data_IF_227914008483
#
_entry.id   IF_227914008483
#
_cell.length_a   1.000
_cell.length_b   1.000
_cell.length_c   1.000
_cell.angle_alpha   90.00
_cell.angle_beta   90.00
_cell.angle_gamma   90.00
#
_symmetry.space_group_name_H-M   'P 1'
#
loop_
_entity.id
_entity.type
_entity.pdbx_description
1 polymer ?
#
# COMPACT_ATOMS: atom_id res chain seq x y z
N UNK A 1 -5.16 -40.57 -34.27
CA UNK A 1 -5.79 -40.22 -33.27
C UNK A 1 -5.64 -38.98 -33.16
N UNK A 2 -6.96 -38.19 -33.44
CA UNK A 2 -7.05 -36.54 -32.48
C UNK A 2 -7.76 -37.04 -31.17
N UNK A 3 -6.82 -36.32 -30.06
CA UNK A 3 -7.46 -36.57 -29.04
C UNK A 3 -8.76 -35.40 -28.86
N UNK A 4 -9.69 -35.62 -28.52
CA UNK A 4 -10.65 -34.63 -28.37
C UNK A 4 -10.59 -34.06 -27.16
N UNK A 5 -10.09 -32.89 -27.20
CA UNK A 5 -10.03 -32.10 -25.85
C UNK A 5 -11.09 -31.68 -25.46
N UNK A 6 -11.71 -32.57 -24.42
CA UNK A 6 -12.48 -32.28 -23.78
C UNK A 6 -12.60 -30.92 -22.63
N UNK A 7 -13.60 -30.02 -23.48
CA UNK A 7 -13.65 -28.33 -22.74
C UNK A 7 -13.82 -28.65 -21.58
N UNK A 8 -12.74 -28.28 -20.72
CA UNK A 8 -12.87 -28.24 -19.11
C UNK A 8 -14.17 -27.05 -18.63
N UNK A 9 -15.17 -27.02 -18.19
CA UNK A 9 -15.94 -26.20 -18.04
C UNK A 9 -15.40 -25.11 -16.67
N UNK A 10 -14.95 -25.69 -16.11
CA UNK A 10 -14.20 -24.89 -15.13
C UNK A 10 -13.41 -23.70 -15.12
N UNK A 11 -12.31 -23.51 -15.93
CA UNK A 11 -11.98 -22.58 -16.37
C UNK A 11 -12.64 -21.67 -17.15
N UNK A 12 -13.56 -21.86 -18.05
CA UNK A 12 -14.60 -21.45 -18.75
C UNK A 12 -15.15 -20.58 -17.71
N UNK A 13 -16.45 -20.98 -16.62
CA UNK A 13 -16.93 -20.37 -15.88
C UNK A 13 -16.67 -19.62 -15.09
N UNK A 14 -14.73 -19.80 -14.45
CA UNK A 14 -14.16 -19.55 -13.60
C UNK A 14 -13.62 -17.65 -14.57
N UNK A 15 -13.31 -18.14 -15.63
CA UNK A 15 -12.85 -16.81 -16.84
C UNK A 15 -14.01 -15.68 -16.77
N UNK A 16 -15.53 -15.95 -17.00
CA UNK A 16 -16.55 -15.33 -17.07
C UNK A 16 -16.76 -14.95 -16.05
N UNK A 17 -16.61 -15.06 -14.76
CA UNK A 17 -16.83 -14.53 -13.63
C UNK A 17 -15.96 -13.76 -13.23
N UNK A 18 -14.30 -13.64 -13.08
CA UNK A 18 -13.67 -12.92 -13.26
C UNK A 18 -14.29 -11.78 -14.49
N UNK A 19 -14.22 -11.71 -15.88
CA UNK A 19 -14.13 -11.01 -16.21
C UNK A 19 -15.73 -9.70 -16.19
N UNK A 20 -16.56 -10.74 -15.75
CA UNK A 20 -17.41 -9.85 -14.94
C UNK A 20 -17.18 -8.91 -13.52
N UNK A 21 -16.79 -9.08 -12.47
CA UNK A 21 -15.85 -8.81 -11.38
C UNK A 21 -14.91 -8.03 -12.21
N UNK A 22 -14.06 -8.00 -12.72
CA UNK A 22 -13.45 -7.08 -13.70
C UNK A 22 -13.96 -5.76 -14.02
N UNK A 23 -15.31 -5.64 -15.15
CA UNK A 23 -16.00 -4.79 -15.63
C UNK A 23 -16.75 -3.97 -14.41
N UNK A 24 -17.13 -4.68 -13.84
CA UNK A 24 -18.01 -4.36 -12.36
C UNK A 24 -17.30 -3.36 -11.35
N UNK A 25 -15.97 -3.25 -11.67
CA UNK A 25 -14.95 -2.81 -10.80
C UNK A 25 -14.14 -1.52 -11.99
N UNK A 26 -14.23 -1.97 -13.04
CA UNK A 26 -13.50 -0.74 -14.15
C UNK A 26 -14.30 -0.01 -14.70
N UNK A 27 -15.80 0.06 -14.42
CA UNK A 27 -16.58 0.74 -15.18
C UNK A 27 -17.29 1.75 -14.48
N UNK A 28 -16.81 1.62 -13.36
CA UNK A 28 -16.93 3.20 -12.20
C UNK A 28 -15.94 3.62 -12.41
N UNK A 29 -14.54 3.29 -12.12
CA UNK A 29 -13.30 3.79 -12.29
C UNK A 29 -12.91 4.58 -13.55
N UNK A 30 -13.61 3.63 -14.59
CA UNK A 30 -13.46 4.82 -15.78
C UNK A 30 -14.37 5.68 -16.22
N UNK A 31 -15.38 5.61 -15.47
CA UNK A 31 -16.29 6.86 -15.21
C UNK A 31 -15.71 8.42 -14.49
N UNK A 32 -15.21 7.80 -13.05
CA UNK A 32 -14.47 8.84 -12.68
C UNK A 32 -13.40 9.31 -13.54
N UNK A 33 -12.81 9.22 -14.12
CA UNK A 33 -11.67 9.29 -15.26
C UNK A 33 -12.18 9.93 -15.85
N UNK A 34 -12.97 9.51 -17.08
CA UNK A 34 -14.03 10.53 -17.92
C UNK A 34 -14.10 11.84 -17.44
N UNK A 35 -15.27 11.74 -16.16
CA UNK A 35 -15.82 13.06 -15.33
C UNK A 35 -14.79 13.88 -14.89
N UNK A 36 -13.30 13.15 -14.78
CA UNK A 36 -12.10 14.07 -14.24
C UNK A 36 -11.79 15.28 -15.18
N UNK A 37 -11.82 14.83 -16.51
CA UNK A 37 -11.59 15.60 -17.98
C UNK A 37 -12.64 16.14 -18.02
N UNK A 38 -14.26 15.98 -17.65
CA UNK A 38 -15.65 16.78 -18.44
C UNK A 38 -15.40 18.10 -17.66
N UNK A 39 -15.56 19.21 -18.39
CA UNK A 39 -15.98 20.77 -17.67
C UNK A 39 -17.76 20.30 -17.47
N UNK A 40 -18.31 19.71 -18.23
CA UNK A 40 -20.25 19.45 -18.13
C UNK A 40 -20.13 18.18 -17.01
N UNK A 41 -20.76 18.56 -16.01
CA UNK A 41 -21.35 17.53 -15.26
C UNK A 41 -22.04 17.01 -15.92
N UNK A 42 -21.86 16.07 -16.65
CA UNK A 42 -23.46 15.49 -16.99
C UNK A 42 -23.87 14.51 -15.91
N UNK A 43 -25.41 14.23 -15.51
CA UNK A 43 -25.57 13.10 -15.19
C UNK A 43 -25.94 11.88 -15.87
N UNK A 44 -25.12 10.51 -15.70
CA UNK A 44 -25.26 9.87 -16.45
C UNK A 44 -24.07 8.24 -16.38
N UNK A 45 -24.08 7.46 -17.34
CA UNK A 45 -23.02 6.80 -17.51
C UNK A 45 -22.45 7.45 -19.22
N UNK A 46 -21.23 7.85 -19.04
CA UNK A 46 -20.74 8.68 -20.56
C UNK A 46 -19.22 7.83 -20.46
N UNK A 47 -18.74 7.34 -21.84
CA UNK A 47 -17.75 6.82 -22.49
C UNK A 47 -16.93 7.83 -22.50
N UNK A 48 -16.60 8.85 -22.91
CA UNK A 48 -16.04 10.19 -23.45
C UNK A 48 -16.61 11.30 -22.58
N UNK A 49 -15.70 12.27 -22.24
CA UNK A 49 -16.08 13.92 -22.47
C UNK A 49 -16.24 14.66 -23.11
N UNK A 50 -18.04 14.76 -22.81
CA UNK A 50 -18.61 15.75 -24.10
C UNK A 50 -17.22 17.10 -24.31
N UNK A 51 -17.05 18.11 -23.36
CA UNK A 51 -15.78 18.82 -23.64
C UNK A 51 -14.60 18.45 -22.21
N UNK A 52 -13.55 18.46 -23.63
CA UNK A 52 -12.31 17.78 -22.88
C UNK A 52 -11.83 19.06 -22.14
N UNK A 53 -11.61 19.13 -20.80
CA UNK A 53 -11.26 20.43 -19.83
C UNK A 53 -10.15 20.16 -18.64
N UNK A 54 -9.43 20.72 -18.58
CA UNK A 54 -8.56 20.57 -16.80
C UNK A 54 -9.48 21.67 -15.73
N UNK A 55 -9.89 22.42 -15.98
CA UNK A 55 -10.50 22.97 -14.88
C UNK A 55 -11.12 22.36 -13.55
N UNK A 56 -11.27 20.86 -13.59
CA UNK A 56 -11.54 20.51 -12.29
C UNK A 56 -10.02 20.39 -11.90
N UNK A 57 -8.97 20.12 -12.43
CA UNK A 57 -7.60 20.13 -11.64
C UNK A 57 -6.91 20.84 -11.19
N UNK A 58 -7.51 21.66 -12.39
CA UNK A 58 -6.92 23.73 -11.74
C UNK A 58 -7.38 24.02 -10.38
N UNK A 59 -8.84 23.64 -10.40
CA UNK A 59 -9.54 24.00 -8.86
C UNK A 59 -9.23 23.19 -7.81
N UNK A 60 -8.90 22.23 -7.94
CA UNK A 60 -8.08 21.36 -7.04
C UNK A 60 -7.16 21.77 -6.06
N UNK A 61 -5.82 22.06 -7.40
CA UNK A 61 -4.40 22.75 -6.76
C UNK A 61 -4.84 24.11 -6.59
N UNK A 62 -5.99 25.04 -7.10
CA UNK A 62 -5.71 26.34 -6.90
C UNK A 62 -6.74 26.44 -5.41
N UNK A 63 -7.64 25.42 -5.02
CA UNK A 63 -8.17 24.93 -3.61
C UNK A 63 -7.15 24.63 -2.42
N UNK A 64 -6.66 25.68 -1.31
CA UNK A 64 -6.19 25.43 -0.06
C UNK A 64 -6.25 24.08 0.29
N UNK A 65 -7.80 24.29 0.77
CA UNK A 65 -8.36 23.15 1.64
C UNK A 65 -8.44 21.15 0.55
N UNK A 66 -7.65 21.62 -0.61
CA UNK A 66 -8.07 20.49 -1.27
C UNK A 66 -6.23 20.06 -1.33
N UNK A 67 -5.09 20.84 -1.86
CA UNK A 67 -3.78 21.06 -2.02
C UNK A 67 -3.19 21.26 -0.89
N UNK A 68 -3.54 21.37 -0.04
CA UNK A 68 -2.91 21.45 1.38
C UNK A 68 -2.64 19.67 1.96
N UNK A 69 -3.87 19.26 2.10
CA UNK A 69 -3.88 17.63 2.74
C UNK A 69 -3.47 16.78 1.36
N UNK A 70 -3.30 16.93 0.24
CA UNK A 70 -2.57 16.32 -0.89
C UNK A 70 -1.18 16.57 -0.54
N UNK A 71 -0.90 17.66 -0.23
CA UNK A 71 1.10 17.58 -0.33
C UNK A 71 1.42 17.38 1.08
N UNK A 72 0.68 17.10 2.07
CA UNK A 72 1.27 16.55 3.20
C UNK A 72 1.12 15.36 3.14
N UNK A 73 -0.09 14.57 2.41
CA UNK A 73 -0.08 13.03 1.99
C UNK A 73 1.29 12.70 1.00
N UNK A 74 1.50 13.56 -0.13
CA UNK A 74 2.65 13.18 -0.70
C UNK A 74 3.84 13.64 0.38
N UNK A 75 4.63 14.33 1.16
CA UNK A 75 5.55 14.44 1.77
C UNK A 75 5.63 13.08 2.98
N UNK A 76 4.46 12.66 3.72
CA UNK A 76 4.42 11.96 4.40
C UNK A 76 4.42 10.46 3.91
N UNK A 77 4.01 10.54 2.55
CA UNK A 77 4.38 8.59 1.65
C UNK A 77 5.56 8.81 1.42
N UNK A 78 6.42 9.98 1.15
CA UNK A 78 7.69 9.76 0.66
C UNK A 78 9.24 9.82 1.52
N UNK A 79 7.98 10.67 2.91
CA UNK A 79 9.44 10.71 4.79
C UNK A 79 9.16 9.08 5.08
N UNK A 80 7.97 8.63 5.07
CA UNK A 80 7.79 7.24 5.55
C UNK A 80 8.32 6.52 4.70
N UNK A 81 8.30 6.21 3.59
CA UNK A 81 8.81 5.35 2.40
C UNK A 81 9.92 4.98 3.02
N UNK A 82 11.10 6.11 2.90
CA UNK A 82 12.42 6.14 3.11
C UNK A 82 12.85 5.81 4.39
N UNK A 83 12.08 6.30 5.30
CA UNK A 83 12.58 5.94 6.93
C UNK A 83 12.15 4.06 7.12
N UNK A 84 10.96 3.72 6.39
CA UNK A 84 10.50 2.41 6.52
C UNK A 84 11.42 1.46 5.40
N UNK A 85 11.94 2.06 4.67
CA UNK A 85 13.16 0.99 3.95
C UNK A 85 14.56 0.93 4.52
N UNK A 86 14.94 2.31 5.55
CA UNK A 86 16.05 2.27 6.02
C UNK A 86 15.66 1.21 7.84
N UNK A 87 15.17 1.23 8.06
CA UNK A 87 14.69 0.48 9.02
C UNK A 87 14.49 -1.00 8.78
N UNK A 88 13.58 -1.23 8.08
CA UNK A 88 13.60 -2.47 7.57
C UNK A 88 14.97 -2.89 6.80
N UNK A 89 15.94 -2.44 6.18
CA UNK A 89 16.83 -2.65 5.50
C UNK A 89 18.06 -3.34 6.47
N UNK A 90 18.21 -2.20 7.61
CA UNK A 90 19.18 -1.97 8.61
C UNK A 90 18.25 -3.10 9.44
N UNK A 91 16.85 -3.35 10.12
CA UNK A 91 16.80 -4.45 10.84
C UNK A 91 16.91 -6.18 10.19
N UNK A 92 16.77 -6.03 9.11
CA UNK A 92 17.06 -6.97 8.55
C UNK A 92 18.88 -7.52 7.87
N UNK A 93 19.37 -6.53 7.74
CA UNK A 93 20.48 -6.96 7.53
C UNK A 93 21.54 -7.97 9.54
N UNK A 94 20.76 -6.51 10.29
CA UNK A 94 21.37 -7.09 11.32
C UNK A 94 20.67 -8.68 11.84
N UNK A 95 19.14 -9.10 11.57
CA UNK A 95 19.04 -10.29 11.97
C UNK A 95 19.91 -11.63 11.21
N UNK A 96 20.51 -10.89 10.33
CA UNK A 96 20.69 -12.13 8.99
C UNK A 96 22.70 -12.17 9.94
N UNK A 97 23.09 -11.59 10.23
CA UNK A 97 24.68 -11.37 10.86
C UNK A 97 24.25 -12.93 12.15
N UNK A 98 25.28 -14.16 11.51
CA UNK A 98 25.22 -15.01 12.43
C UNK A 98 26.07 -14.80 14.10
N UNK A 99 26.83 -14.14 14.19
CA UNK A 99 27.54 -13.87 15.21
C UNK A 99 26.59 -12.44 15.93
N UNK A 100 25.50 -12.23 16.11
CA UNK A 100 24.97 -11.63 16.82
C UNK A 100 24.07 -11.82 18.11
N UNK A 101 25.00 -11.93 19.24
CA UNK A 101 23.99 -12.53 20.39
C UNK A 101 22.91 -12.15 20.51
N UNK A 102 21.74 -13.14 20.71
CA UNK A 102 20.61 -13.07 21.19
C UNK A 102 19.52 -12.52 19.49
N UNK A 103 20.08 -12.85 18.36
CA UNK A 103 19.56 -13.18 17.42
C UNK A 103 18.00 -13.37 17.27
N UNK A 104 18.18 -15.08 17.86
CA UNK A 104 17.06 -15.86 17.90
C UNK A 104 15.96 -15.09 18.79
N UNK A 105 16.17 -14.37 20.22
CA UNK A 105 15.47 -13.87 20.67
C UNK A 105 14.77 -12.47 20.21
N UNK A 106 15.70 -11.39 19.76
CA UNK A 106 14.87 -10.69 18.94
C UNK A 106 14.00 -10.86 17.72
N UNK A 107 14.65 -12.28 16.67
CA UNK A 107 13.55 -13.16 15.60
C UNK A 107 12.46 -13.15 16.22
N UNK A 108 12.44 -13.93 17.51
CA UNK A 108 11.38 -14.45 18.21
C UNK A 108 10.35 -13.24 18.27
N UNK A 109 11.05 -12.35 19.39
CA UNK A 109 10.07 -10.80 19.63
C UNK A 109 9.45 -10.14 18.53
N UNK A 110 10.17 -10.40 17.07
CA UNK A 110 9.37 -9.59 16.31
C UNK A 110 8.64 -10.19 15.31
N UNK A 111 8.91 -11.50 15.04
CA UNK A 111 7.39 -12.40 15.15
C UNK A 111 6.36 -12.69 16.15
N UNK A 112 6.79 -12.66 17.29
CA UNK A 112 5.43 -12.31 18.73
C UNK A 112 4.70 -10.88 18.05
N UNK A 113 5.25 -10.11 18.01
CA UNK A 113 4.71 -8.49 17.75
C UNK A 113 4.01 -8.94 16.46
N UNK A 114 3.83 -9.67 15.27
CA UNK A 114 3.19 -9.74 14.05
C UNK A 114 2.19 -10.32 14.14
N UNK A 115 2.18 -11.19 15.59
CA UNK A 115 0.75 -12.04 15.81
C UNK A 115 -0.02 -11.30 16.34
N UNK A 116 0.46 -11.09 17.63
CA UNK A 116 0.01 -9.97 18.91
C UNK A 116 -0.08 -8.71 18.66
N UNK A 117 -1.47 -8.35 18.43
CA UNK A 117 -1.29 -6.51 18.29
C UNK A 117 -2.04 -6.42 19.86
N UNK A 118 -1.32 -5.27 20.87
CA UNK A 118 -2.29 -5.05 21.25
C UNK A 118 -3.78 -4.50 21.32
N UNK A 119 -3.79 -3.62 19.90
CA UNK A 119 -5.06 -2.96 19.70
C UNK A 119 -5.01 -1.80 20.22
N UNK A 120 -6.25 -0.65 19.22
CA UNK A 120 -6.07 0.63 19.01
C UNK A 120 -5.95 1.25 21.00
N UNK A 121 -6.23 0.63 22.07
CA UNK A 121 -6.34 1.32 22.87
C UNK A 121 -4.65 1.35 23.12
N UNK A 122 -4.04 0.41 23.44
CA UNK A 122 -2.74 0.53 24.19
C UNK A 122 -1.99 1.34 23.05
N UNK A 123 -1.89 0.90 22.11
CA UNK A 123 -0.98 2.07 20.54
C UNK A 123 -1.23 3.48 21.04
N UNK A 124 -2.72 3.79 21.14
CA UNK A 124 -3.11 5.31 21.36
C UNK A 124 -2.02 5.94 22.54
N UNK A 125 -2.44 4.94 23.48
CA UNK A 125 -1.42 5.59 25.13
C UNK A 125 -0.13 5.45 24.72
N UNK A 126 0.16 4.98 23.83
CA UNK A 126 1.93 4.71 23.96
C UNK A 126 2.05 5.52 22.94
N UNK A 127 1.62 6.03 21.77
CA UNK A 127 1.55 7.49 20.98
C UNK A 127 1.43 8.74 21.79
N UNK A 128 0.43 8.55 23.02
CA UNK A 128 0.64 9.54 23.45
C UNK A 128 1.51 10.00 24.64
N UNK A 129 1.60 9.00 25.11
CA UNK A 129 2.90 9.22 25.98
C UNK A 129 4.29 9.94 25.56
N UNK A 130 4.46 9.14 24.25
CA UNK A 130 5.18 9.81 23.09
C UNK A 130 5.18 11.12 22.80
N UNK A 131 4.29 11.88 23.13
CA UNK A 131 3.99 13.53 22.59
C UNK A 131 4.01 13.23 21.06
N UNK A 132 3.38 11.83 20.92
CA UNK A 132 3.30 12.23 18.86
C UNK A 132 1.53 12.07 18.51
N UNK A 133 0.48 12.40 19.28
CA UNK A 133 -0.80 12.73 19.27
C UNK A 133 -0.73 14.33 18.43
N UNK A 134 -1.45 14.49 17.51
CA UNK A 134 -1.85 15.48 16.29
C UNK A 134 -0.82 15.52 15.89
N UNK A 135 0.64 15.02 15.48
CA UNK A 135 1.75 15.30 14.68
C UNK A 135 2.00 14.35 13.71
N UNK A 136 2.10 14.87 12.56
CA UNK A 136 2.68 14.72 10.86
C UNK A 136 3.84 13.71 11.62
N UNK A 137 4.19 13.20 12.76
CA UNK A 137 5.36 12.27 13.21
C UNK A 137 4.46 11.04 13.52
N UNK A 138 3.44 11.11 13.73
CA UNK A 138 2.54 9.89 13.88
C UNK A 138 2.37 9.06 12.30
N UNK A 139 1.89 9.74 11.41
CA UNK A 139 1.35 8.95 10.89
C UNK A 139 2.72 8.39 9.80
N UNK A 140 4.10 8.81 9.68
CA UNK A 140 5.56 8.68 9.43
C UNK A 140 6.10 7.60 10.11
N UNK A 141 6.08 7.66 11.32
CA UNK A 141 6.81 6.35 12.25
C UNK A 141 5.86 5.44 12.43
N UNK A 142 4.62 5.63 12.92
CA UNK A 142 3.96 4.32 13.22
C UNK A 142 3.68 3.42 12.35
N UNK A 143 3.70 3.80 10.93
CA UNK A 143 3.87 2.31 9.96
C UNK A 143 5.20 2.04 9.59
N UNK A 144 6.06 2.84 9.92
CA UNK A 144 7.94 2.86 9.46
C UNK A 144 8.18 1.76 9.83
N UNK A 145 8.04 0.91 10.77
CA UNK A 145 8.48 -0.03 11.27
C UNK A 145 7.71 -1.06 11.00
N UNK A 146 7.27 -2.00 10.15
CA UNK A 146 6.29 -2.92 10.06
C UNK A 146 7.26 -3.77 9.75
N UNK A 147 6.93 -5.32 10.79
CA UNK A 147 7.42 -6.45 10.82
C UNK A 147 7.99 -7.44 9.47
N UNK A 148 6.89 -6.90 8.75
CA UNK A 148 5.98 -7.85 7.54
C UNK A 148 7.33 -7.46 6.43
N UNK A 149 7.17 -6.21 6.45
CA UNK A 149 8.37 -6.14 5.46
C UNK A 149 9.67 -6.00 5.85
N UNK A 150 10.29 -6.10 7.16
CA UNK A 150 11.68 -6.55 7.35
C UNK A 150 12.06 -7.99 7.61
N UNK A 151 10.74 -9.01 7.85
CA UNK A 151 10.96 -10.37 7.93
C UNK A 151 11.40 -10.56 6.18
N UNK A 152 10.39 -9.94 5.11
CA UNK A 152 10.35 -9.83 3.67
C UNK A 152 12.00 -9.66 3.29
N UNK A 153 12.37 -9.07 3.81
CA UNK A 153 13.76 -8.07 3.56
C UNK A 153 14.82 -9.13 4.23
N UNK A 154 14.88 -9.25 4.84
CA UNK A 154 15.07 -10.51 5.83
C UNK A 154 15.31 -11.66 4.97
N UNK A 155 14.64 -12.50 4.60
CA UNK A 155 14.01 -13.40 3.66
C UNK A 155 14.82 -13.18 2.19
N UNK A 156 14.81 -12.29 1.56
CA UNK A 156 15.56 -11.61 0.39
C UNK A 156 17.13 -11.78 0.38
N UNK A 157 17.58 -10.99 1.83
CA UNK A 157 19.29 -11.00 2.01
C UNK A 157 19.68 -12.49 2.41
N UNK A 158 19.03 -13.44 2.87
CA UNK A 158 19.23 -14.82 3.23
C UNK A 158 19.58 -15.40 1.85
N UNK A 159 18.40 -15.27 1.03
CA UNK A 159 18.63 -16.56 -0.70
C UNK A 159 19.63 -15.50 -1.41
N UNK A 160 20.94 -14.25 -1.08
CA UNK A 160 21.72 -13.93 -1.82
C UNK A 160 22.74 -14.71 -1.72
N UNK A 161 23.39 -15.20 -2.34
CA UNK A 161 25.11 -16.22 -2.49
C UNK A 161 26.12 -15.39 -1.82
N UNK A 162 26.51 -15.95 -1.20
CA UNK A 162 27.74 -15.45 -0.36
C UNK A 162 28.87 -15.25 -1.32
N UNK A 163 28.82 -15.62 -2.71
CA UNK A 163 29.84 -15.71 -3.39
C UNK A 163 29.91 -14.29 -3.94
N UNK A 164 28.83 -13.48 -3.21
CA UNK A 164 28.51 -11.85 -4.26
C UNK A 164 29.27 -11.00 -3.25
#
# INVERSE_FOLDING_TARGET
MKSKKKIEVFPIVNGLIFIILSLLIIIPMWKVLVDSFDLKTAYGMKLWPEEFGLAGYISVFKNPTLSHPLMISVITTIAGTIIALILSTFGAYVLIQWDMPGRNLFANLLLFTMIFQGGMIPTYLVLKSLHLTNTIWVVILFPALNVYNLVLMRNFFEGIPASL
#
